data_IF_151723419145
#
_entry.id   IF_151723419145
#
_cell.length_a   1.000
_cell.length_b   1.000
_cell.length_c   1.000
_cell.angle_alpha   90.00
_cell.angle_beta   90.00
_cell.angle_gamma   90.00
#
_symmetry.space_group_name_H-M   'P 1'
#
loop_
_entity.id
_entity.type
_entity.pdbx_description
1 polymer ?
#
# COMPACT_ATOMS: atom_id res chain seq x y z
N UNK A 1 -7.24 3.42 24.79
CA UNK A 1 -6.27 4.41 23.65
C UNK A 1 -7.22 4.97 22.98
N UNK A 2 -7.65 6.02 22.90
CA UNK A 2 -9.02 6.28 21.91
C UNK A 2 -8.17 7.36 21.44
N UNK A 3 -8.15 7.29 19.88
CA UNK A 3 -7.36 7.46 18.60
C UNK A 3 -7.86 9.20 18.73
N UNK A 4 -7.11 10.00 18.83
CA UNK A 4 -7.13 11.54 18.41
C UNK A 4 -8.21 12.04 16.92
N UNK A 5 -8.53 11.03 15.99
CA UNK A 5 -9.01 11.17 14.92
C UNK A 5 -9.84 10.24 14.70
N UNK A 6 -11.46 9.85 14.79
CA UNK A 6 -12.54 9.53 14.33
C UNK A 6 -11.82 9.33 13.02
N UNK A 7 -11.79 8.08 12.40
CA UNK A 7 -11.44 8.68 10.56
C UNK A 7 -12.87 8.21 10.02
N UNK A 8 -13.54 9.45 9.53
CA UNK A 8 -14.80 9.13 8.79
C UNK A 8 -14.68 8.27 8.01
N UNK A 9 -15.79 7.74 7.46
CA UNK A 9 -16.14 6.72 6.75
C UNK A 9 -16.11 7.47 5.18
N UNK A 10 -14.99 7.08 4.18
CA UNK A 10 -14.98 8.19 3.05
C UNK A 10 -16.07 8.00 2.17
N UNK A 11 -16.63 8.93 1.22
CA UNK A 11 -17.34 8.94 0.47
C UNK A 11 -17.08 9.17 -0.70
N UNK A 12 -17.52 8.40 -2.27
CA UNK A 12 -16.92 8.83 -3.55
C UNK A 12 -17.77 10.33 -3.91
N UNK A 13 -17.32 10.76 -4.92
CA UNK A 13 -18.24 11.72 -5.57
C UNK A 13 -19.71 10.91 -6.56
N UNK A 14 -20.29 11.75 -7.17
CA UNK A 14 -21.23 11.26 -8.32
C UNK A 14 -20.26 10.39 -9.52
N UNK A 15 -20.82 9.47 -9.39
CA UNK A 15 -20.17 8.68 -10.99
C UNK A 15 -18.81 8.03 -10.55
N UNK A 16 -18.60 7.93 -9.12
CA UNK A 16 -17.18 7.53 -8.98
C UNK A 16 -17.71 6.25 -7.87
N UNK A 17 -16.93 5.13 -7.98
CA UNK A 17 -16.79 4.29 -6.98
C UNK A 17 -15.37 4.33 -6.24
N UNK A 18 -15.75 3.81 -5.03
CA UNK A 18 -14.79 3.69 -3.79
C UNK A 18 -14.92 2.10 -3.35
N UNK A 19 -13.85 1.24 -3.66
CA UNK A 19 -13.75 -0.05 -2.93
C UNK A 19 -12.49 0.06 -2.11
N UNK A 20 -12.73 -0.66 -0.73
CA UNK A 20 -11.92 -1.28 -0.12
C UNK A 20 -10.98 -2.22 -0.18
N UNK A 21 -9.87 -2.48 -1.10
CA UNK A 21 -9.23 -3.50 -1.68
C UNK A 21 -8.80 -4.16 -0.71
N UNK A 22 -7.43 -3.40 0.47
CA UNK A 22 -7.17 -4.04 1.78
C UNK A 22 -7.37 -3.47 2.60
N UNK A 23 -7.66 -4.19 4.30
CA UNK A 23 -7.53 -3.94 5.53
C UNK A 23 -6.49 -2.22 5.56
N UNK A 24 -6.63 -1.63 6.76
CA UNK A 24 -5.44 -0.75 7.17
C UNK A 24 -4.64 -1.58 7.28
N UNK A 25 -3.40 -1.32 6.35
CA UNK A 25 -2.47 -2.07 5.93
C UNK A 25 -1.29 -2.01 7.02
N UNK A 26 -0.46 -2.74 7.24
CA UNK A 26 0.84 -3.22 8.16
C UNK A 26 2.20 -1.89 7.44
N UNK A 27 1.75 -1.32 6.46
CA UNK A 27 2.92 -1.02 5.68
C UNK A 27 3.81 0.00 6.65
N UNK A 28 5.04 -0.18 6.33
CA UNK A 28 5.74 0.47 7.70
C UNK A 28 6.49 1.84 6.54
N UNK A 29 5.44 3.06 6.45
CA UNK A 29 5.75 4.16 5.86
C UNK A 29 6.04 3.82 3.77
N UNK A 30 4.49 3.66 3.55
CA UNK A 30 4.62 4.00 2.18
C UNK A 30 4.41 4.93 1.57
N UNK A 31 5.25 4.94 0.73
CA UNK A 31 5.54 6.27 0.07
C UNK A 31 5.03 6.14 -1.72
N UNK A 32 6.41 5.84 -2.40
CA UNK A 32 5.84 5.38 -3.99
C UNK A 32 4.57 4.44 -3.88
N UNK A 33 3.88 4.51 -5.32
CA UNK A 33 3.15 3.46 -5.40
C UNK A 33 3.21 3.25 -7.24
N UNK A 34 3.60 2.13 -8.00
CA UNK A 34 3.00 1.87 -9.23
C UNK A 34 2.44 0.68 -9.69
N UNK A 35 1.97 0.57 -10.95
CA UNK A 35 1.23 -0.36 -11.57
C UNK A 35 1.76 -1.39 -12.54
N UNK A 36 2.37 -2.41 -12.28
CA UNK A 36 3.22 -3.72 -13.01
C UNK A 36 2.01 -3.94 -14.06
N UNK A 37 2.82 -4.70 -15.07
CA UNK A 37 2.08 -5.37 -16.60
C UNK A 37 1.73 -6.57 -15.70
N UNK A 38 1.80 -7.05 -14.65
CA UNK A 38 1.11 -8.08 -14.12
C UNK A 38 -0.47 -7.75 -13.63
N UNK A 39 -0.48 -6.53 -13.84
CA UNK A 39 -1.65 -5.85 -12.69
C UNK A 39 -1.58 -5.48 -11.38
N UNK A 40 -0.33 -6.28 -10.63
CA UNK A 40 -0.28 -5.60 -9.28
C UNK A 40 -0.45 -4.64 -8.98
N UNK A 41 -0.26 -3.09 -7.77
CA UNK A 41 0.79 -2.35 -7.19
C UNK A 41 1.52 -2.48 -6.66
N UNK A 42 2.36 -2.04 -6.96
CA UNK A 42 3.94 -2.32 -6.09
C UNK A 42 4.03 -0.99 -4.87
N UNK A 43 4.94 -1.15 -3.80
CA UNK A 43 4.86 -0.14 -3.06
C UNK A 43 6.00 -0.10 -2.27
N UNK A 44 6.82 1.26 -2.55
CA UNK A 44 8.06 1.38 -1.94
C UNK A 44 7.92 1.84 -0.44
N UNK A 45 8.76 1.11 0.23
CA UNK A 45 8.05 1.82 2.12
C UNK A 45 9.42 2.23 2.61
N UNK A 46 9.68 3.68 2.89
CA UNK A 46 11.18 4.20 3.43
C UNK A 46 10.86 3.67 4.43
N UNK A 47 10.11 3.95 5.64
CA UNK A 47 10.95 3.46 7.03
C UNK A 47 10.71 1.85 6.91
N UNK A 48 9.93 0.95 6.10
CA UNK A 48 10.52 -0.77 6.41
C UNK A 48 11.74 -0.29 5.19
N UNK A 49 12.14 0.05 4.83
CA UNK A 49 13.45 -0.75 3.30
C UNK A 49 13.04 -1.32 2.73
N UNK A 50 11.80 -1.33 1.95
CA UNK A 50 11.22 -2.19 1.19
C UNK A 50 10.45 -2.34 0.10
N UNK A 51 10.23 -3.01 -0.97
CA UNK A 51 9.29 -3.21 -1.75
C UNK A 51 7.83 -4.38 -1.46
N UNK A 52 6.78 -3.93 -1.75
CA UNK A 52 5.49 -4.92 -1.55
C UNK A 52 4.62 -4.44 -2.93
N UNK A 53 4.30 -5.79 -3.11
CA UNK A 53 3.00 -5.96 -4.05
C UNK A 53 1.89 -6.19 -3.38
N UNK A 54 0.75 -5.46 -3.93
CA UNK A 54 -0.44 -5.75 -3.49
C UNK A 54 -1.77 -6.64 -4.56
N UNK A 55 -1.90 -7.57 -4.57
CA UNK A 55 -2.95 -7.84 -5.60
C UNK A 55 -4.40 -7.83 -5.61
N UNK A 56 -4.89 -6.67 -6.48
CA UNK A 56 -5.78 -6.11 -6.24
C UNK A 56 -7.39 -7.04 -6.48
N UNK A 57 -6.96 -8.53 -7.08
CA UNK A 57 -8.57 -9.41 -7.14
C UNK A 57 -8.05 -9.90 -5.58
N UNK A 58 -7.39 -10.72 -4.88
CA UNK A 58 -7.33 -11.02 -4.03
C UNK A 58 -7.03 -9.87 -2.35
N UNK A 59 -6.61 -8.96 -2.64
CA UNK A 59 -6.28 -7.71 -1.48
C UNK A 59 -5.26 -8.19 -0.79
N UNK A 60 -4.05 -9.57 -1.45
CA UNK A 60 -3.38 -9.98 -0.45
C UNK A 60 -1.83 -9.27 -0.90
N UNK A 61 -0.95 -8.71 0.04
CA UNK A 61 0.39 -8.01 0.30
C UNK A 61 1.62 -8.69 0.50
N UNK A 62 2.07 -9.20 -0.42
CA UNK A 62 3.36 -9.19 -0.80
C UNK A 62 5.27 -8.93 -0.36
N UNK A 63 5.90 -9.32 -0.01
CA UNK A 63 7.14 -8.71 -0.09
C UNK A 63 7.80 -9.47 -1.36
N UNK A 64 8.57 -7.94 -2.55
CA UNK A 64 8.84 -8.18 -3.54
C UNK A 64 10.60 -8.03 -3.02
N UNK A 65 11.14 -7.43 -2.26
CA UNK A 65 12.48 -6.59 -2.25
C UNK A 65 11.92 -6.71 -0.33
N UNK A 66 12.74 -7.39 -0.10
CA UNK A 66 12.81 -7.54 1.53
C UNK A 66 13.77 -6.09 2.03
N UNK A 67 13.74 -6.14 3.72
CA UNK A 67 14.49 -5.16 4.12
C UNK A 67 16.13 -5.70 4.17
N UNK A 68 16.94 -5.02 3.43
CA UNK A 68 18.35 -5.87 3.64
C UNK A 68 18.65 -6.80 2.13
N UNK A 69 17.81 -6.54 0.98
CA UNK A 69 17.66 -7.10 0.36
C UNK A 69 18.98 -5.91 -0.91
N UNK A 70 18.81 -6.13 -2.03
CA UNK A 70 19.56 -5.27 -3.26
C UNK A 70 19.20 -3.75 -3.14
N UNK A 71 17.15 -3.70 -2.97
CA UNK A 71 16.94 -2.54 -3.00
C UNK A 71 16.80 -1.35 -1.63
N UNK A 72 17.66 -0.81 -1.49
CA UNK A 72 17.74 0.23 0.05
C UNK A 72 17.21 1.47 -0.25
N UNK A 73 16.38 1.56 0.89
CA UNK A 73 15.59 2.93 0.96
C UNK A 73 14.91 3.67 -0.19
N UNK A 74 14.13 2.45 -0.66
CA UNK A 74 13.26 3.33 -1.59
C UNK A 74 12.38 4.10 -1.46
N UNK A 75 12.07 5.55 -2.47
CA UNK A 75 11.48 6.40 -1.81
C UNK A 75 10.37 6.12 -2.70
N UNK A 76 10.72 5.99 -4.33
CA UNK A 76 9.24 6.24 -5.49
C UNK A 76 9.26 4.80 -6.20
#
# INVERSE_FOLDING_TARGET
>A
MNARYVAQDPSAAQGWRLDRVTQPSRLFGANGLRTGPDGRIYVAQVTGSQISALDLSTGVVETVSAKGGDIIAPDD
#
